data_IF_189084957568
#
_entry.id   IF_189084957568
#
_cell.length_a   1.000
_cell.length_b   1.000
_cell.length_c   1.000
_cell.angle_alpha   90.00
_cell.angle_beta   90.00
_cell.angle_gamma   90.00
#
_symmetry.space_group_name_H-M   'P 1'
#
loop_
_entity.id
_entity.type
_entity.pdbx_description
1 polymer ?
#
# COMPACT_ATOMS: atom_id res chain seq x y z
N UNK A 1 -10.59 30.05 -0.92
CA UNK A 1 -9.49 29.52 -2.00
C UNK A 1 -8.63 28.37 -1.21
N UNK A 2 -8.30 28.30 0.33
CA UNK A 2 -7.44 27.24 0.47
C UNK A 2 -8.30 25.96 0.55
N UNK A 3 -9.31 25.94 0.66
CA UNK A 3 -9.70 24.58 0.60
C UNK A 3 -9.87 24.00 -0.73
N UNK A 4 -9.87 24.84 -1.64
CA UNK A 4 -9.74 24.15 -3.02
C UNK A 4 -8.30 23.70 -3.36
N UNK A 5 -7.13 24.03 -2.89
CA UNK A 5 -6.00 23.86 -2.56
C UNK A 5 -5.75 22.96 -1.98
N UNK A 6 -6.21 22.63 -0.74
CA UNK A 6 -6.43 21.44 0.06
C UNK A 6 -6.91 19.94 -0.31
N UNK A 7 -8.10 20.21 -1.64
CA UNK A 7 -8.44 19.10 -2.25
C UNK A 7 -8.02 19.05 -3.48
N UNK A 8 -7.19 19.48 -3.83
CA UNK A 8 -6.54 19.14 -5.00
C UNK A 8 -5.27 18.86 -4.90
N UNK A 9 -4.75 19.03 -3.74
CA UNK A 9 -3.43 18.80 -2.73
C UNK A 9 -3.70 17.24 -2.56
N UNK A 10 -4.48 17.17 -2.42
CA UNK A 10 -5.31 15.66 -1.46
C UNK A 10 -5.34 14.45 -2.62
N UNK A 11 -5.91 15.21 -3.81
CA UNK A 11 -6.32 14.45 -4.96
C UNK A 11 -4.92 13.90 -5.38
N UNK A 12 -4.26 14.51 -6.01
CA UNK A 12 -2.68 14.31 -6.02
C UNK A 12 -2.07 13.49 -5.82
N UNK A 13 -1.89 14.07 -4.02
CA UNK A 13 -1.43 12.16 -3.21
C UNK A 13 -2.41 11.06 -3.44
N UNK A 14 -3.62 10.78 -3.42
CA UNK A 14 -4.37 10.37 -3.83
C UNK A 14 -3.73 9.04 -5.27
N UNK A 15 -3.72 10.04 -6.53
CA UNK A 15 -3.73 9.78 -7.42
C UNK A 15 -1.90 8.92 -7.40
N UNK A 16 -1.02 10.31 -7.61
CA UNK A 16 -0.14 9.90 -7.33
C UNK A 16 1.11 10.12 -6.47
N UNK A 17 0.62 10.20 -5.43
CA UNK A 17 1.46 9.79 -4.13
C UNK A 17 2.25 8.45 -3.61
N UNK A 18 1.85 7.64 -5.02
CA UNK A 18 2.35 6.42 -4.62
C UNK A 18 3.47 6.02 -5.86
N UNK A 19 4.44 5.13 -5.54
CA UNK A 19 5.54 4.68 -6.07
C UNK A 19 5.15 3.32 -7.45
N UNK A 20 4.31 2.33 -7.16
CA UNK A 20 3.89 1.93 -8.33
C UNK A 20 2.06 1.94 -7.74
N UNK A 21 1.73 1.77 -9.37
CA UNK A 21 0.59 1.46 -9.40
C UNK A 21 0.22 -0.14 -9.27
N UNK A 22 -0.34 -0.82 -8.85
CA UNK A 22 -0.85 -2.14 -8.52
C UNK A 22 -1.50 -3.47 -9.69
N UNK A 23 -1.96 -3.41 -10.60
CA UNK A 23 -2.96 -3.99 -11.48
C UNK A 23 -3.25 -5.11 -10.41
N UNK A 24 -4.63 -5.54 -10.14
CA UNK A 24 -5.42 -5.98 -9.31
C UNK A 24 -5.61 -7.52 -9.58
N UNK A 25 -5.54 -7.51 -11.21
CA UNK A 25 -6.54 -8.39 -11.40
C UNK A 25 -5.33 -8.71 -12.71
N UNK A 26 -4.87 -10.14 -12.72
CA UNK A 26 -4.09 -10.57 -13.77
C UNK A 26 -3.56 -11.75 -13.17
N UNK A 27 -3.68 -12.74 -14.36
CA UNK A 27 -3.09 -14.07 -14.11
C UNK A 27 -1.74 -14.46 -13.54
N UNK A 28 -1.75 -15.17 -12.40
CA UNK A 28 -0.29 -15.36 -11.76
C UNK A 28 0.36 -16.69 -12.50
N UNK A 29 1.49 -15.92 -13.20
CA UNK A 29 2.42 -17.22 -13.69
C UNK A 29 3.73 -17.08 -12.39
N UNK A 30 3.58 -18.41 -11.97
CA UNK A 30 4.86 -18.99 -10.80
C UNK A 30 6.59 -18.83 -11.75
N UNK A 31 6.26 -18.77 -12.64
CA UNK A 31 7.52 -19.27 -13.64
C UNK A 31 8.45 -17.86 -13.83
N UNK A 32 7.53 -16.53 -13.46
CA UNK A 32 7.76 -15.08 -13.46
C UNK A 32 8.25 -14.60 -12.74
N UNK A 33 8.15 -15.45 -11.65
CA UNK A 33 8.02 -14.63 -9.94
C UNK A 33 9.79 -15.09 -9.81
N UNK A 34 10.88 -14.68 -10.54
CA UNK A 34 12.31 -14.27 -10.11
C UNK A 34 12.30 -13.15 -9.60
N UNK A 35 12.81 -12.98 -7.90
CA UNK A 35 13.46 -11.95 -7.64
C UNK A 35 14.88 -10.79 -7.98
N UNK A 36 15.57 -12.05 -9.14
CA UNK A 36 16.69 -11.64 -9.86
C UNK A 36 16.18 -10.64 -10.93
N UNK A 37 14.57 -10.59 -11.60
CA UNK A 37 14.35 -10.34 -12.71
C UNK A 37 14.36 -8.67 -12.14
N UNK A 38 14.48 -8.08 -13.50
CA UNK A 38 14.47 -6.33 -13.48
C UNK A 38 12.69 -6.13 -12.51
N UNK A 39 12.84 -5.14 -11.69
CA UNK A 39 11.37 -4.66 -12.17
C UNK A 39 10.88 -3.08 -12.74
N UNK A 40 9.88 -2.47 -12.91
CA UNK A 40 10.34 -1.22 -13.51
C UNK A 40 10.84 -0.20 -12.73
N UNK A 41 11.81 0.50 -12.85
CA UNK A 41 12.67 1.43 -12.31
C UNK A 41 11.19 2.58 -11.39
N UNK A 42 11.31 3.15 -10.40
CA UNK A 42 10.46 4.20 -9.93
C UNK A 42 10.41 5.46 -10.58
N UNK A 43 9.89 6.20 -10.87
CA UNK A 43 9.63 7.70 -11.48
C UNK A 43 8.91 8.81 -10.24
N UNK A 44 10.16 9.41 -10.15
CA UNK A 44 10.07 10.34 -9.28
C UNK A 44 8.55 11.56 -9.07
N UNK A 45 7.82 11.15 -10.69
CA UNK A 45 7.21 12.45 -10.39
C UNK A 45 5.30 11.45 -11.05
N UNK A 46 5.52 10.46 -11.37
CA UNK A 46 4.35 9.29 -11.72
C UNK A 46 4.65 7.97 -10.92
N UNK A 47 3.56 7.35 -10.87
CA UNK A 47 3.12 6.09 -9.95
C UNK A 47 3.61 5.26 -11.26
N UNK A 48 4.17 4.01 -11.22
CA UNK A 48 4.53 3.14 -12.46
C UNK A 48 3.85 2.16 -12.36
N UNK A 49 3.39 1.89 -13.47
CA UNK A 49 2.48 0.27 -13.68
C UNK A 49 3.36 -0.69 -13.42
N UNK A 50 2.81 -1.78 -12.37
CA UNK A 50 3.35 -2.98 -12.52
C UNK A 50 1.99 -3.87 -12.53
N UNK A 51 2.16 -4.87 -13.29
CA UNK A 51 1.55 -6.34 -13.85
C UNK A 51 1.69 -7.22 -12.57
N UNK A 52 0.60 -8.27 -12.19
CA UNK A 52 0.51 -8.87 -11.16
C UNK A 52 1.54 -9.27 -10.68
N UNK A 53 2.76 -10.18 -11.72
CA UNK A 53 3.64 -10.75 -11.76
C UNK A 53 4.87 -9.81 -11.25
N UNK A 54 4.86 -8.41 -12.09
CA UNK A 54 6.15 -7.61 -11.40
C UNK A 54 5.50 -7.52 -10.13
N UNK A 55 4.71 -6.88 -9.52
CA UNK A 55 4.17 -6.79 -8.00
C UNK A 55 4.74 -8.06 -7.20
N UNK A 56 4.50 -9.01 -7.71
CA UNK A 56 4.75 -10.00 -6.86
C UNK A 56 6.38 -10.03 -6.76
N UNK A 57 7.26 -9.81 -8.24
CA UNK A 57 8.34 -10.04 -7.92
C UNK A 57 9.20 -8.78 -7.29
N UNK A 58 8.66 -7.62 -7.06
CA UNK A 58 9.03 -6.55 -5.95
C UNK A 58 8.78 -6.98 -5.33
N UNK A 59 7.75 -8.22 -4.38
CA UNK A 59 7.83 -8.37 -3.03
C UNK A 59 8.50 -9.50 -2.58
N UNK A 60 9.10 -10.29 -3.61
CA UNK A 60 10.14 -11.40 -3.52
C UNK A 60 11.70 -10.73 -3.57
N UNK A 61 11.65 -9.66 -4.35
CA UNK A 61 12.71 -8.68 -3.83
C UNK A 61 13.19 -8.32 -2.60
N UNK A 62 12.19 -7.72 -1.97
CA UNK A 62 12.22 -7.29 -0.64
C UNK A 62 12.03 -8.44 0.12
N UNK A 63 11.50 -9.57 0.25
CA UNK A 63 11.98 -10.83 1.03
C UNK A 63 13.14 -10.99 1.62
N UNK A 64 13.96 -11.29 -0.27
CA UNK A 64 15.42 -11.99 -0.28
C UNK A 64 16.20 -10.66 0.61
N UNK A 65 16.28 -9.49 0.38
CA UNK A 65 17.03 -8.56 1.18
C UNK A 65 16.27 -7.85 2.76
N UNK A 66 15.42 -8.74 3.18
CA UNK A 66 15.03 -8.94 4.47
C UNK A 66 15.44 -10.30 5.14
N UNK A 67 15.86 -11.54 4.16
CA UNK A 67 16.01 -12.78 5.09
C UNK A 67 17.19 -12.54 6.25
N UNK A 68 16.48 -13.66 6.91
CA UNK A 68 17.58 -14.29 8.00
C UNK A 68 17.16 -13.29 9.27
N UNK A 69 16.26 -12.56 9.00
CA UNK A 69 16.46 -11.03 10.40
C UNK A 69 14.89 -12.36 11.62
N UNK A 70 13.75 -13.01 11.13
CA UNK A 70 12.98 -13.72 11.51
C UNK A 70 13.52 -15.02 12.02
N UNK A 71 12.59 -15.51 13.29
CA UNK A 71 12.58 -17.22 13.20
C UNK A 71 11.85 -17.68 12.57
N UNK A 72 12.18 -19.06 12.44
CA UNK A 72 11.57 -19.92 11.29
C UNK A 72 10.01 -20.05 11.46
N UNK A 73 9.02 -19.80 10.50
CA UNK A 73 7.65 -19.90 10.57
C UNK A 73 7.33 -18.51 10.91
N UNK A 74 7.29 -17.35 11.50
CA UNK A 74 7.53 -16.12 11.89
C UNK A 74 7.45 -15.12 10.53
N UNK A 75 6.09 -14.38 10.19
CA UNK A 75 6.46 -13.22 9.54
C UNK A 75 7.36 -12.36 9.56
N UNK A 76 7.97 -12.02 8.90
CA UNK A 76 9.00 -10.64 9.48
C UNK A 76 8.07 -9.49 8.68
N UNK A 77 8.00 -8.53 10.25
CA UNK A 77 7.81 -7.20 10.26
C UNK A 77 8.35 -6.45 9.52
N UNK A 78 9.98 -6.05 9.28
CA UNK A 78 10.72 -5.39 8.93
C UNK A 78 10.14 -5.30 6.97
N UNK A 79 9.51 -6.23 6.15
CA UNK A 79 9.16 -6.35 4.91
C UNK A 79 7.85 -5.12 4.45
N UNK A 80 6.85 -5.40 5.56
CA UNK A 80 5.82 -4.50 5.60
C UNK A 80 6.28 -3.38 5.54
N UNK A 81 7.40 -2.72 6.23
CA UNK A 81 7.90 -1.15 6.48
C UNK A 81 8.59 -0.96 5.44
N UNK A 82 9.34 -1.97 4.65
CA UNK A 82 10.14 -1.45 3.35
C UNK A 82 9.56 -1.20 2.35
N UNK A 83 8.09 -2.27 2.30
CA UNK A 83 7.55 -2.46 1.38
C UNK A 83 6.68 -0.65 1.35
N UNK A 84 5.80 -0.43 2.38
CA UNK A 84 5.44 0.56 2.93
C UNK A 84 6.16 2.09 1.98
N UNK A 85 7.71 1.75 2.98
CA UNK A 85 8.16 3.42 2.60
C UNK A 85 8.40 3.24 0.79
N UNK A 86 9.00 2.12 0.22
CA UNK A 86 9.03 2.16 -1.21
C UNK A 86 8.10 3.26 -1.56
N UNK A 87 6.71 1.68 -1.56
CA UNK A 87 5.34 2.37 -1.56
C UNK A 87 4.80 4.00 -1.60
N UNK A 88 5.31 4.66 -0.20
CA UNK A 88 5.31 6.23 0.05
C UNK A 88 6.12 6.79 -0.48
N UNK A 89 7.03 6.76 -1.07
CA UNK A 89 8.32 7.30 -1.31
C UNK A 89 7.98 8.53 -2.11
N UNK A 90 6.82 8.25 -3.42
CA UNK A 90 6.36 9.53 -4.59
C UNK A 90 6.28 10.28 -3.89
N UNK A 91 6.55 11.83 -4.41
CA UNK A 91 5.73 12.70 -3.77
C UNK A 91 6.16 13.83 -5.28
N UNK A 92 4.77 13.59 -5.84
CA UNK A 92 4.49 14.23 -6.89
C UNK A 92 4.89 15.89 -7.24
N UNK A 93 4.25 16.37 -6.19
CA UNK A 93 4.96 17.65 -5.49
C UNK A 93 5.72 17.66 -4.17
N UNK A 94 6.81 18.43 -3.69
CA UNK A 94 7.04 18.32 -2.57
C UNK A 94 5.89 18.98 -1.87
N UNK A 95 5.80 18.18 -0.52
CA UNK A 95 4.98 18.97 0.65
C UNK A 95 4.70 20.41 0.81
N UNK A 96 6.47 20.60 0.76
CA UNK A 96 6.35 22.38 1.16
C UNK A 96 5.83 23.25 0.27
N UNK A 97 6.01 22.70 -1.51
CA UNK A 97 5.46 23.76 -2.16
C UNK A 97 3.89 24.36 -1.89
N UNK A 98 3.22 23.08 -1.24
CA UNK A 98 1.78 23.41 -1.19
C UNK A 98 1.48 24.53 0.55
N UNK A 99 2.47 23.98 1.10
CA UNK A 99 2.54 25.00 2.24
C UNK A 99 2.72 26.49 1.87
N UNK A 100 3.65 26.93 0.91
CA UNK A 100 4.08 27.95 0.29
C UNK A 100 2.63 28.33 -0.68
N UNK A 101 2.22 27.28 -1.19
CA UNK A 101 1.03 28.07 -2.11
C UNK A 101 0.05 28.55 -1.06
N UNK A 102 -0.60 27.92 -0.14
CA UNK A 102 -1.61 27.99 0.77
C UNK A 102 -0.97 29.43 1.66
N UNK A 103 0.16 29.69 2.29
CA UNK A 103 0.59 30.89 2.34
C UNK A 103 0.60 31.79 1.66
N UNK A 104 0.94 31.68 0.34
CA UNK A 104 0.58 32.98 -0.57
C UNK A 104 -1.02 33.48 -1.07
N UNK A 105 -1.75 32.36 -0.89
CA UNK A 105 -2.75 32.89 -0.58
C UNK A 105 -3.72 33.40 0.08
N UNK A 106 -3.22 32.87 1.58
CA UNK A 106 -3.53 33.98 2.75
C UNK A 106 -2.95 35.48 2.65
N UNK A 107 -1.57 35.45 2.37
CA UNK A 107 -0.77 36.67 2.43
C UNK A 107 -2.13 37.80 1.07
N UNK A 108 -2.24 37.46 0.12
CA UNK A 108 -3.43 37.69 -1.24
C UNK A 108 -4.11 38.36 -0.53
N UNK A 109 -5.22 37.53 0.43
CA UNK A 109 -6.05 37.58 0.55
C UNK A 109 -6.48 38.79 1.48
N UNK A 110 -5.50 38.49 2.64
CA UNK A 110 -5.22 39.42 3.96
C UNK A 110 -4.79 41.10 3.51
N UNK A 111 -3.82 40.96 1.95
CA UNK A 111 -3.79 42.41 1.63
C UNK A 111 -4.64 42.88 0.58
N UNK A 112 -5.44 42.23 -0.14
CA UNK A 112 -6.56 42.44 -0.79
C UNK A 112 -7.80 43.05 0.20
N UNK A 113 -8.22 42.58 1.35
CA UNK A 113 -9.34 42.47 2.19
C UNK A 113 -8.42 44.56 3.10
N UNK A 114 -7.18 44.63 3.31
CA UNK A 114 -6.79 45.51 3.92
C UNK A 114 -6.72 46.64 2.99
N UNK A 115 -6.80 46.21 1.79
CA UNK A 115 -6.98 47.43 0.72
C UNK A 115 -8.18 47.75 0.44
N UNK A 116 -9.43 47.10 1.00
CA UNK A 116 -10.81 47.56 0.83
C UNK A 116 -10.83 48.17 2.16
N UNK A 117 -10.62 48.12 3.45
CA UNK A 117 -10.90 48.34 4.30
C UNK A 117 -10.01 49.22 5.30
N UNK A 118 -9.09 49.63 4.32
CA UNK A 118 -7.86 50.91 5.01
C UNK A 118 -7.29 51.69 4.12
N UNK A 119 -7.28 52.91 4.14
CA UNK A 119 -6.47 53.95 3.47
C UNK A 119 -4.69 53.30 3.33
N UNK A 120 -4.58 53.68 2.40
CA UNK A 120 -3.13 52.96 1.38
C UNK A 120 -2.06 53.21 3.18
N UNK A 121 -2.01 54.48 3.57
CA UNK A 121 -1.04 54.62 4.70
C UNK A 121 -1.06 53.65 5.80
N UNK A 122 -2.66 53.47 6.22
CA UNK A 122 -2.89 52.51 7.51
C UNK A 122 -2.48 50.94 6.99
N UNK A 123 -2.77 50.74 5.80
CA UNK A 123 -2.44 49.00 5.19
C UNK A 123 -1.07 49.18 5.33
N UNK A 124 -0.27 49.82 4.87
CA UNK A 124 1.18 49.83 4.53
C UNK A 124 1.55 49.38 6.44
N UNK A 125 1.32 50.76 7.21
CA UNK A 125 1.99 49.91 8.62
C UNK A 125 1.08 49.06 9.10
N UNK A 126 0.10 48.54 8.73
CA UNK A 126 -0.71 47.27 9.51
C UNK A 126 -0.02 46.10 9.36
N UNK A 127 0.39 45.85 7.63
CA UNK A 127 0.67 44.87 6.97
C UNK A 127 2.49 44.79 7.28
N UNK A 128 3.19 45.89 7.78
CA UNK A 128 4.42 45.82 8.13
C UNK A 128 4.40 45.59 9.42
N UNK A 129 3.92 46.12 10.27
CA UNK A 129 4.14 46.02 11.67
C UNK A 129 3.58 44.62 12.52
N UNK A 130 2.48 44.08 11.89
CA UNK A 130 1.67 42.59 12.07
C UNK A 130 1.66 41.70 11.47
N UNK A 131 0.75 41.72 10.36
CA UNK A 131 0.56 40.77 9.30
C UNK A 131 2.26 39.75 8.36
N UNK A 132 2.70 40.65 8.44
CA UNK A 132 3.75 40.22 7.08
C UNK A 132 4.68 38.55 8.35
N UNK A 133 4.44 39.62 9.88
CA UNK A 133 5.45 38.76 11.00
C UNK A 133 4.69 37.83 11.50
N UNK A 134 2.98 37.91 11.59
CA UNK A 134 2.19 36.87 11.87
C UNK A 134 2.19 35.70 10.36
N UNK A 135 2.25 36.36 9.42
CA UNK A 135 2.36 35.14 8.44
C UNK A 135 3.33 34.47 8.31
N UNK A 136 4.78 34.98 8.63
CA UNK A 136 5.87 34.38 8.79
C UNK A 136 5.69 33.35 9.81
N UNK A 137 5.25 33.76 11.37
CA UNK A 137 5.56 32.96 11.80
C UNK A 137 4.90 31.50 11.73
N UNK A 138 3.34 31.50 11.21
CA UNK A 138 2.45 30.59 10.64
C UNK A 138 3.37 29.62 9.49
N UNK A 139 3.98 30.26 9.07
CA UNK A 139 4.59 29.31 7.75
C UNK A 139 5.60 28.45 8.40
N UNK A 140 6.67 29.06 9.11
CA UNK A 140 7.62 28.41 9.84
C UNK A 140 7.36 27.39 10.55
N UNK A 141 6.08 27.73 11.58
CA UNK A 141 5.34 26.31 12.18
C UNK A 141 4.73 25.45 11.49
N UNK A 142 4.16 25.91 10.06
CA UNK A 142 3.55 24.83 9.55
C UNK A 142 4.54 23.39 8.51
N UNK A 143 5.77 24.23 7.79
CA UNK A 143 7.35 23.82 7.82
C UNK A 143 7.51 23.01 9.06
N UNK A 144 8.27 24.06 10.03
CA UNK A 144 8.40 22.84 11.28
C UNK A 144 7.74 21.68 11.15
N UNK A 145 6.28 22.03 11.21
CA UNK A 145 5.22 20.53 11.12
C UNK A 145 5.65 19.52 9.90
N UNK A 146 5.93 20.19 9.36
CA UNK A 146 5.74 19.07 8.30
C UNK A 146 7.00 18.27 8.20
N UNK A 147 8.44 18.46 9.06
CA UNK A 147 9.80 18.17 9.51
C UNK A 147 9.19 17.26 9.97
N UNK A 148 8.20 17.16 11.40
CA UNK A 148 8.13 16.02 12.47
C UNK A 148 7.51 15.38 11.94
N UNK A 149 6.00 15.10 10.37
CA UNK A 149 5.20 14.13 10.16
C UNK A 149 6.31 13.21 9.21
N UNK A 150 7.39 14.32 8.48
CA UNK A 150 8.25 13.54 7.33
C UNK A 150 8.80 12.62 8.60
N UNK A 151 9.62 12.87 9.76
CA UNK A 151 10.19 12.08 10.93
C UNK A 151 8.82 10.60 10.97
N UNK A 152 8.10 11.19 11.58
CA UNK A 152 7.09 9.95 12.00
C UNK A 152 6.72 8.89 10.77
N UNK A 153 6.88 9.45 9.83
CA UNK A 153 6.22 8.43 8.47
C UNK A 153 7.44 7.73 8.02
N UNK A 154 9.05 8.04 8.93
CA UNK A 154 9.83 6.87 8.88
C UNK A 154 9.33 6.13 9.60
N UNK A 155 9.35 6.05 10.62
CA UNK A 155 8.36 5.19 11.58
C UNK A 155 8.38 3.89 11.20
N UNK A 156 7.73 2.70 11.90
CA UNK A 156 7.19 1.81 11.62
C UNK A 156 5.75 1.75 11.78
N UNK A 157 5.34 1.07 10.62
CA UNK A 157 3.60 1.64 10.30
C UNK A 157 2.89 0.61 11.34
N UNK A 158 2.10 1.27 11.78
CA UNK A 158 0.97 0.59 13.16
C UNK A 158 -0.19 -0.43 12.18
N UNK A 159 0.30 -1.17 12.93
CA UNK A 159 -0.67 -2.36 12.02
C UNK A 159 -2.19 -2.53 12.59
N UNK A 160 -2.50 -1.97 13.68
CA UNK A 160 -3.47 -2.08 14.60
C UNK A 160 -4.71 -1.03 13.84
N UNK A 161 -4.92 -0.88 12.35
CA UNK A 161 -5.53 -0.37 12.00
C UNK A 161 -7.24 -1.58 11.38
N UNK A 162 -8.57 -1.87 12.55
CA UNK A 162 -9.51 -2.68 12.30
C UNK A 162 -9.66 -3.28 10.46
N UNK A 163 -9.92 -2.47 9.63
CA UNK A 163 -9.74 -2.21 8.58
C UNK A 163 -8.54 -3.36 7.80
N UNK A 164 -7.29 -3.51 8.10
CA UNK A 164 -6.14 -3.90 7.83
C UNK A 164 -6.59 -5.76 8.08
N UNK A 165 -6.53 -5.36 9.38
CA UNK A 165 -6.94 -6.71 9.94
C UNK A 165 -7.66 -7.52 9.82
N UNK A 166 -9.29 -6.77 9.43
CA UNK A 166 -10.58 -7.58 8.80
C UNK A 166 -9.98 -8.02 7.67
N UNK A 167 -9.06 -7.45 6.50
CA UNK A 167 -9.00 -7.48 5.60
C UNK A 167 -7.83 -8.59 5.27
N UNK A 168 -6.91 -8.45 5.98
CA UNK A 168 -5.99 -9.69 6.40
C UNK A 168 -6.65 -11.12 6.35
N UNK A 169 -7.77 -11.56 7.32
CA UNK A 169 -8.22 -12.10 8.25
C UNK A 169 -9.06 -12.59 6.85
N UNK A 170 -9.81 -11.75 6.25
CA UNK A 170 -10.98 -12.29 5.15
C UNK A 170 -9.83 -13.33 4.14
N UNK A 171 -8.77 -12.07 3.62
CA UNK A 171 -7.86 -13.09 2.75
C UNK A 171 -7.65 -14.31 2.73
N UNK A 172 -7.00 -14.48 4.26
CA UNK A 172 -6.03 -15.70 4.89
C UNK A 172 -7.56 -16.38 4.45
N UNK A 173 -8.48 -16.69 4.90
CA UNK A 173 -9.79 -18.03 5.15
C UNK A 173 -9.55 -17.69 3.49
N UNK A 174 -10.12 -17.02 2.88
CA UNK A 174 -10.90 -17.28 1.09
C UNK A 174 -9.39 -18.38 0.59
N UNK A 175 -7.89 -18.06 0.76
CA UNK A 175 -6.86 -18.89 0.33
C UNK A 175 -6.99 -20.21 1.17
N UNK A 176 -7.34 -20.51 2.28
CA UNK A 176 -7.67 -21.32 3.17
C UNK A 176 -8.67 -22.01 2.78
N UNK A 177 -9.61 -21.54 2.13
CA UNK A 177 -10.72 -22.11 1.95
C UNK A 177 -10.68 -22.41 0.57
N UNK A 178 -9.99 -22.05 -0.49
CA UNK A 178 -9.95 -22.75 -1.74
C UNK A 178 -8.66 -23.43 -1.34
N UNK A 179 -7.23 -23.38 -0.78
CA UNK A 179 -6.45 -24.63 -0.28
C UNK A 179 -7.45 -25.95 -0.25
N UNK A 180 -8.32 -26.01 0.96
CA UNK A 180 -9.08 -26.91 1.45
C UNK A 180 -10.18 -27.67 0.29
N UNK A 181 -10.60 -26.70 -0.49
CA UNK A 181 -11.24 -27.11 -1.91
C UNK A 181 -10.45 -28.18 -2.89
N UNK A 182 -9.55 -27.53 -2.69
CA UNK A 182 -8.34 -28.49 -3.83
C UNK A 182 -8.06 -29.46 -3.09
N UNK A 183 -7.65 -29.53 -1.91
CA UNK A 183 -7.87 -31.05 -1.74
C UNK A 183 -8.44 -31.62 -1.09
N UNK A 184 -10.17 -31.23 -1.34
CA UNK A 184 -10.84 -31.83 -1.15
C UNK A 184 -11.43 -33.05 -2.11
N UNK A 185 -11.28 -31.86 -3.73
CA UNK A 185 -11.34 -32.41 -4.94
C UNK A 185 -10.02 -33.36 -5.34
N UNK A 186 -9.30 -33.03 -4.64
CA UNK A 186 -8.30 -34.58 -5.48
C UNK A 186 -8.19 -35.36 -4.31
N UNK A 187 -8.83 -35.72 -2.92
CA UNK A 187 -8.89 -36.62 -2.44
C UNK A 187 -10.10 -37.05 -2.78
N UNK A 188 -11.24 -36.98 -3.44
CA UNK A 188 -12.32 -37.12 -3.84
C UNK A 188 -12.11 -38.28 -5.01
N UNK A 189 -12.71 -39.54 -4.44
CA UNK A 189 -12.62 -41.00 -5.24
C UNK A 189 -14.26 -41.18 -5.94
N UNK A 190 -13.99 -41.33 -7.06
CA UNK A 190 -15.36 -41.56 -7.88
C UNK A 190 -15.40 -42.97 -7.96
N UNK A 191 -16.39 -43.94 -7.99
CA UNK A 191 -16.84 -45.37 -8.12
C UNK A 191 -17.90 -45.10 -8.94
N UNK A 192 -17.81 -45.49 -10.07
CA UNK A 192 -18.94 -46.00 -11.05
C UNK A 192 -20.04 -47.11 -10.60
N UNK A 193 -21.48 -46.97 -10.55
CA UNK A 193 -22.27 -47.98 -9.66
C UNK A 193 -22.91 -48.54 -11.39
N UNK A 194 -21.96 -50.21 -10.88
CA UNK A 194 -22.29 -51.23 -11.64
C UNK A 194 -23.47 -51.69 -12.23
N UNK A 195 -24.51 -51.11 -11.01
CA UNK A 195 -26.15 -51.45 -11.36
C UNK A 195 -26.84 -50.61 -12.02
N UNK A 196 -26.45 -49.51 -12.74
CA UNK A 196 -26.98 -48.72 -13.79
C UNK A 196 -26.83 -48.30 -15.00
N UNK A 197 -27.75 -47.94 -15.92
CA UNK A 197 -27.19 -48.08 -16.98
C UNK A 197 -27.32 -46.50 -17.72
N UNK A 198 -26.94 -45.84 -16.71
CA UNK A 198 -26.58 -44.41 -16.56
C UNK A 198 -25.00 -43.88 -16.16
N UNK A 199 -24.46 -43.01 -16.26
CA UNK A 199 -23.05 -42.69 -15.40
C UNK A 199 -23.63 -41.81 -14.22
N UNK A 200 -24.32 -42.87 -13.66
CA UNK A 200 -24.26 -42.12 -12.24
C UNK A 200 -23.07 -43.06 -11.58
N UNK A 201 -21.82 -41.89 -10.75
CA UNK A 201 -20.85 -42.61 -9.93
C UNK A 201 -21.34 -42.00 -8.42
N UNK A 202 -20.73 -43.00 -7.08
CA UNK A 202 -20.82 -42.69 -6.04
C UNK A 202 -19.43 -41.82 -5.51
N UNK A 203 -19.58 -40.89 -5.20
CA UNK A 203 -17.99 -40.08 -4.69
C UNK A 203 -17.78 -40.50 -3.28
N UNK A 204 -16.57 -40.81 -2.59
CA UNK A 204 -15.71 -41.24 -1.01
C UNK A 204 -14.88 -40.28 -1.17
N UNK A 205 -14.77 -39.60 -0.32
CA UNK A 205 -13.23 -38.41 0.67
C UNK A 205 -12.47 -39.57 1.54
N UNK A 206 -11.20 -39.58 0.41
CA UNK A 206 -9.77 -40.70 1.62
C UNK A 206 -9.49 -39.13 2.45
N UNK A 207 -10.02 -39.55 3.58
CA UNK A 207 -9.62 -38.67 4.60
C UNK A 207 -8.35 -38.57 5.09
N UNK A 208 -7.43 -39.92 4.90
CA UNK A 208 -5.93 -39.91 5.40
C UNK A 208 -5.15 -39.03 3.91
N UNK A 209 -5.51 -39.40 3.21
CA UNK A 209 -5.16 -38.57 2.01
C UNK A 209 -5.61 -36.72 1.87
N UNK A 210 -6.51 -36.67 2.27
CA UNK A 210 -7.05 -35.39 2.50
C UNK A 210 -6.13 -33.92 3.60
N UNK A 211 -5.63 -35.14 4.70
CA UNK A 211 -5.24 -34.95 5.74
C UNK A 211 -3.67 -34.28 5.82
N UNK A 212 -2.83 -35.43 4.81
CA UNK A 212 -1.93 -35.17 4.72
C UNK A 212 -1.48 -34.12 3.38
N UNK A 213 -2.56 -34.20 2.32
CA UNK A 213 -2.10 -33.06 1.34
C UNK A 213 -2.51 -31.39 2.06
N UNK A 214 -3.24 -31.47 2.95
CA UNK A 214 -3.96 -30.43 3.67
C UNK A 214 -2.77 -29.93 5.06
N UNK A 215 -2.12 -31.13 5.48
CA UNK A 215 -1.01 -31.08 6.07
C UNK A 215 0.00 -29.96 5.17
N UNK A 216 0.89 -30.46 3.95
CA UNK A 216 1.79 -30.15 3.57
C UNK A 216 1.35 -28.94 2.88
N UNK A 217 0.23 -28.34 2.53
CA UNK A 217 -0.17 -27.11 2.14
C UNK A 217 -0.03 -26.22 2.54
N UNK A 218 0.27 -26.45 4.62
CA UNK A 218 0.23 -25.53 5.63
C UNK A 218 1.42 -25.36 6.05
N UNK A 219 2.37 -26.23 5.60
CA UNK A 219 4.17 -25.91 5.86
C UNK A 219 4.73 -26.06 4.51
N UNK A 220 4.68 -25.25 3.83
CA UNK A 220 6.06 -24.95 2.94
C UNK A 220 7.23 -24.94 3.07
N UNK A 221 8.18 -24.89 2.81
CA UNK A 221 9.69 -24.71 2.92
C UNK A 221 9.49 -23.07 2.36
N UNK A 222 10.37 -22.58 3.09
CA UNK A 222 10.74 -20.75 3.08
C UNK A 222 10.44 -20.37 1.81
N UNK A 223 11.48 -21.14 0.77
CA UNK A 223 11.61 -20.72 -0.42
C UNK A 223 10.54 -21.00 -1.68
N UNK A 224 9.74 -22.11 -0.82
CA UNK A 224 8.33 -22.37 -1.80
C UNK A 224 7.28 -21.58 -0.74
N UNK A 225 7.54 -20.82 -0.07
CA UNK A 225 6.11 -19.98 1.00
C UNK A 225 5.88 -18.79 0.16
N UNK A 226 6.87 -17.92 -0.14
CA UNK A 226 6.88 -16.91 -1.05
C UNK A 226 6.06 -16.94 -1.96
N UNK A 227 6.23 -17.82 -2.97
CA UNK A 227 5.50 -17.51 -4.17
C UNK A 227 3.59 -18.62 -3.52
N UNK A 228 3.65 -19.57 -2.92
CA UNK A 228 2.52 -19.81 -2.51
C UNK A 228 1.51 -18.82 -1.54
N UNK A 229 2.24 -18.01 -1.20
CA UNK A 229 1.56 -16.55 -0.35
C UNK A 229 1.10 -15.43 -1.23
N UNK A 230 1.15 -15.41 -2.07
CA UNK A 230 0.62 -14.79 -3.58
C UNK A 230 -0.02 -14.66 -4.75
#
# INVERSE_FOLDING_TARGET
MVQRLNANFSEELRKSGHTYFIERTGYVITSEIDGHMPIPSPNPTKPVKLSRNESLRWVVKAIIRNRGRELQGNFNPLIIRELFWEQSGNKPTPWADHIEDVVDVCRRFLHELLQDLCPKDVQSRLSSAHIEDAVRARSTAAVKELEQLLVDLREHPIKFNHYYTETIEKCRMKRESQSLATCVENATIHTPLLSCQSTHSSARIDIDRLSREFGQSQNPDMDVYVVRLL
#
